data_IF_381271139709
#
_entry.id   IF_381271139709
#
_cell.length_a   1.000
_cell.length_b   1.000
_cell.length_c   1.000
_cell.angle_alpha   90.00
_cell.angle_beta   90.00
_cell.angle_gamma   90.00
#
_symmetry.space_group_name_H-M   'P 1'
#
loop_
_entity.id
_entity.type
_entity.pdbx_description
1 polymer ?
#
# COMPACT_ATOMS: atom_id res chain seq x y z
N UNK A 1 -14.18 25.52 8.89
CA UNK A 1 -14.11 24.75 9.60
C UNK A 1 -13.02 24.98 10.77
N UNK A 2 -13.35 24.43 11.93
CA UNK A 2 -12.89 24.48 13.43
C UNK A 2 -11.22 23.90 12.98
N UNK A 3 -10.03 24.89 13.10
CA UNK A 3 -8.88 24.54 12.70
C UNK A 3 -8.22 23.43 13.94
N UNK A 4 -7.91 22.28 13.58
CA UNK A 4 -7.30 21.20 14.61
C UNK A 4 -5.69 21.31 14.21
N UNK A 5 -4.95 20.75 15.90
CA UNK A 5 -4.02 20.49 15.93
C UNK A 5 -3.98 19.47 15.37
N UNK A 6 -3.48 18.65 15.05
CA UNK A 6 -2.94 17.36 14.10
C UNK A 6 -1.84 16.31 14.55
N UNK A 7 -1.19 15.58 15.78
CA UNK A 7 -0.04 14.67 15.90
C UNK A 7 -0.05 13.97 14.91
N UNK A 8 1.19 13.51 14.08
CA UNK A 8 1.00 12.17 13.19
C UNK A 8 2.57 11.39 13.84
N UNK A 9 2.12 10.26 14.64
CA UNK A 9 3.37 9.72 15.31
C UNK A 9 3.74 8.44 14.25
N UNK A 10 4.58 8.16 13.53
CA UNK A 10 5.12 6.73 11.99
C UNK A 10 6.42 6.63 11.83
N UNK A 11 6.33 5.18 11.70
CA UNK A 11 8.17 5.41 11.47
C UNK A 11 8.33 5.89 10.14
N UNK A 12 7.38 5.55 9.19
CA UNK A 12 7.37 5.83 8.33
C UNK A 12 6.84 7.46 7.52
N UNK A 13 7.65 8.16 6.86
CA UNK A 13 6.77 9.32 6.06
C UNK A 13 7.31 9.16 5.06
N UNK A 14 6.86 10.91 4.17
CA UNK A 14 7.85 11.27 3.44
C UNK A 14 9.49 11.82 3.29
N UNK A 15 10.42 11.75 2.31
CA UNK A 15 10.07 11.50 0.97
C UNK A 15 9.95 10.46 0.77
N UNK A 16 9.75 9.26 1.53
CA UNK A 16 9.52 7.98 1.17
C UNK A 16 8.23 7.65 -0.09
N UNK A 17 8.36 7.40 -0.91
CA UNK A 17 7.65 7.53 -2.44
C UNK A 17 6.69 5.92 -2.14
N UNK A 18 6.84 4.93 -1.65
CA UNK A 18 5.91 4.21 -1.36
C UNK A 18 5.61 3.49 -0.04
N UNK A 19 4.50 2.85 -0.35
CA UNK A 19 3.83 2.04 0.90
C UNK A 19 3.32 3.36 2.31
N UNK A 20 3.35 2.92 2.75
CA UNK A 20 3.19 4.10 4.27
C UNK A 20 3.43 5.04 4.26
N UNK A 21 4.39 5.06 4.40
CA UNK A 21 5.46 6.22 4.09
C UNK A 21 4.55 7.64 2.80
N UNK A 22 4.10 7.19 1.55
CA UNK A 22 3.65 7.64 0.99
C UNK A 22 2.24 8.61 1.16
N UNK A 23 1.58 7.44 1.89
CA UNK A 23 -0.01 7.58 2.68
C UNK A 23 0.18 8.80 3.75
N UNK A 24 1.08 8.24 4.65
CA UNK A 24 1.31 9.52 5.92
C UNK A 24 1.69 11.05 5.26
N UNK A 25 2.44 11.04 4.36
CA UNK A 25 2.82 12.03 3.72
C UNK A 25 1.75 12.80 2.90
N UNK A 26 1.09 12.34 2.11
CA UNK A 26 0.00 12.69 1.44
C UNK A 26 -0.99 13.10 2.35
N UNK A 27 -1.46 12.30 3.51
CA UNK A 27 -2.76 12.65 4.28
C UNK A 27 -1.82 14.12 5.35
N UNK A 28 -0.86 13.96 5.69
CA UNK A 28 -0.01 15.53 6.40
C UNK A 28 -0.68 16.67 5.62
N UNK A 29 0.24 16.29 4.17
CA UNK A 29 -0.22 17.44 3.26
C UNK A 29 -1.10 17.89 2.73
N UNK A 30 -2.29 17.19 3.00
CA UNK A 30 -3.53 17.44 2.54
C UNK A 30 -4.51 18.21 3.84
N UNK A 31 -4.23 17.47 5.03
CA UNK A 31 -5.01 18.58 5.91
C UNK A 31 -4.27 19.70 6.87
N UNK A 32 -2.87 19.66 6.35
CA UNK A 32 -1.99 21.06 6.25
C UNK A 32 -2.70 22.32 5.40
N UNK A 33 -3.17 21.89 4.06
CA UNK A 33 -3.82 22.46 2.81
C UNK A 33 -5.08 23.07 3.17
N UNK A 34 -5.96 22.00 4.22
CA UNK A 34 -7.80 22.23 4.34
C UNK A 34 -7.13 23.30 6.32
N UNK A 35 -6.27 23.92 6.32
CA UNK A 35 -5.89 24.99 7.34
C UNK A 35 -5.50 24.37 8.77
N UNK A 36 -5.74 23.03 9.17
CA UNK A 36 -4.99 22.51 10.25
C UNK A 36 -3.74 22.97 10.38
N UNK A 37 -3.28 22.63 11.69
CA UNK A 37 -1.73 22.47 11.92
C UNK A 37 -1.15 21.35 11.86
N UNK A 38 -0.04 20.62 11.64
CA UNK A 38 -0.20 19.72 11.41
C UNK A 38 1.88 19.36 11.85
N UNK A 39 1.96 18.17 12.56
CA UNK A 39 3.10 17.89 12.89
C UNK A 39 3.33 16.70 12.79
N UNK A 40 4.80 16.44 12.28
CA UNK A 40 5.00 14.80 12.85
C UNK A 40 6.04 14.62 13.14
N UNK A 41 6.14 13.17 13.85
CA UNK A 41 7.18 12.89 14.48
C UNK A 41 7.59 11.12 13.76
N UNK A 42 8.95 11.60 12.96
CA UNK A 42 9.07 9.83 12.40
C UNK A 42 10.39 10.28 12.43
N UNK A 43 11.07 9.35 11.54
CA UNK A 43 12.22 9.02 11.46
C UNK A 43 13.18 9.26 9.95
N UNK A 44 14.53 9.53 9.86
CA UNK A 44 15.16 10.06 8.65
C UNK A 44 14.76 8.60 7.72
N UNK A 45 14.05 9.16 5.95
CA UNK A 45 13.92 8.17 5.42
C UNK A 45 15.04 7.03 5.02
N UNK A 46 14.11 5.26 4.78
CA UNK A 46 15.72 4.15 4.83
C UNK A 46 14.35 3.31 3.96
N UNK A 47 13.40 3.52 3.77
CA UNK A 47 12.51 2.92 2.94
C UNK A 47 12.43 2.48 1.73
N UNK A 48 12.48 1.69 0.37
CA UNK A 48 12.76 0.16 0.38
C UNK A 48 14.00 0.26 0.85
N UNK A 49 15.13 0.81 0.71
CA UNK A 49 16.47 0.45 0.62
C UNK A 49 17.17 -0.27 1.81
N UNK A 50 16.56 -0.23 2.88
CA UNK A 50 16.92 -0.10 4.86
C UNK A 50 18.10 0.46 4.73
N UNK A 51 18.13 1.94 4.12
CA UNK A 51 19.48 2.27 4.57
C UNK A 51 19.06 4.03 4.37
N UNK A 52 19.58 4.62 5.42
CA UNK A 52 19.41 5.75 5.70
C UNK A 52 19.58 6.55 4.54
N UNK A 53 18.46 7.79 4.02
CA UNK A 53 19.12 8.16 2.40
C UNK A 53 19.40 9.34 2.82
N UNK A 54 20.44 9.75 1.81
CA UNK A 54 21.29 11.11 1.99
C UNK A 54 20.05 11.85 1.85
N UNK A 55 20.67 13.46 2.53
CA UNK A 55 21.37 14.05 3.19
C UNK A 55 21.20 13.82 4.58
N UNK A 56 20.16 12.59 5.03
CA UNK A 56 19.73 12.64 6.15
C UNK A 56 20.42 11.74 7.05
N UNK A 57 20.51 12.01 8.65
CA UNK A 57 21.66 11.08 9.20
C UNK A 57 20.59 10.19 10.73
N UNK A 58 21.16 9.17 10.13
CA UNK A 58 20.36 8.49 11.26
C UNK A 58 20.46 8.05 12.64
N UNK A 59 21.83 8.98 13.00
CA UNK A 59 22.03 9.10 14.62
C UNK A 59 21.75 10.35 15.41
N UNK A 60 20.73 11.44 14.67
CA UNK A 60 20.24 12.79 14.76
C UNK A 60 19.25 13.47 14.70
N UNK A 61 18.67 13.60 15.94
CA UNK A 61 17.14 14.58 16.20
C UNK A 61 17.36 15.44 14.82
N UNK A 62 16.25 15.55 14.38
CA UNK A 62 16.04 16.83 13.50
C UNK A 62 14.84 17.69 13.35
N UNK A 63 14.60 19.10 13.00
CA UNK A 63 14.00 19.26 12.80
C UNK A 63 13.71 20.35 11.40
N UNK A 64 12.33 19.91 10.54
CA UNK A 64 12.19 20.85 9.18
C UNK A 64 11.25 20.90 8.72
N UNK A 65 11.09 21.53 7.91
CA UNK A 65 9.74 21.97 7.27
C UNK A 65 9.66 20.88 6.00
N UNK A 66 8.69 20.16 5.41
CA UNK A 66 8.47 19.67 4.44
C UNK A 66 7.34 19.75 4.11
N UNK A 67 7.34 20.20 2.70
CA UNK A 67 5.98 21.00 1.91
C UNK A 67 4.55 21.81 2.83
N UNK A 68 5.62 22.34 3.76
CA UNK A 68 4.76 23.14 4.89
C UNK A 68 4.52 22.47 6.10
N UNK A 69 4.58 20.93 6.18
CA UNK A 69 4.40 20.74 7.12
C UNK A 69 5.87 19.96 8.62
N UNK A 70 5.43 20.77 9.73
CA UNK A 70 6.68 20.57 10.80
C UNK A 70 6.93 19.03 10.75
N UNK A 71 8.05 18.35 10.62
CA UNK A 71 8.85 17.20 11.14
C UNK A 71 9.82 17.25 11.77
N UNK A 72 9.55 16.35 12.56
CA UNK A 72 10.48 15.96 13.74
C UNK A 72 11.09 14.82 13.48
N UNK A 73 12.59 14.71 12.76
CA UNK A 73 12.89 13.59 12.86
C UNK A 73 13.81 12.92 14.14
N UNK A 74 13.76 11.11 14.53
CA UNK A 74 14.23 10.91 15.39
C UNK A 74 15.42 9.96 14.52
N UNK A 75 16.11 9.88 16.02
CA UNK A 75 17.27 9.01 15.55
C UNK A 75 16.64 7.33 15.58
N UNK A 76 17.32 6.63 14.48
CA UNK A 76 16.81 5.45 14.07
C UNK A 76 17.83 4.30 13.77
N UNK A 77 17.73 3.25 14.68
CA UNK A 77 18.74 2.11 14.08
C UNK A 77 18.36 1.22 12.85
N UNK A 78 18.78 1.59 11.86
CA UNK A 78 18.60 0.50 10.59
C UNK A 78 19.45 -0.59 10.12
N UNK A 79 19.20 -1.93 10.09
CA UNK A 79 19.53 -3.19 10.22
C UNK A 79 20.25 -3.15 8.62
N UNK A 80 21.52 -3.74 8.76
CA UNK A 80 21.82 -4.02 7.01
C UNK A 80 21.59 -5.22 6.56
N UNK A 81 21.48 -6.06 7.49
CA UNK A 81 20.82 -7.53 7.27
C UNK A 81 19.25 -7.36 8.45
N UNK A 82 18.08 -7.86 7.54
CA UNK A 82 16.40 -7.86 8.30
C UNK A 82 16.66 -8.72 8.72
N UNK A 83 17.04 -9.23 10.19
CA UNK A 83 16.84 -10.48 10.53
C UNK A 83 15.52 -10.20 11.48
N UNK A 84 14.80 -11.15 11.78
CA UNK A 84 13.68 -11.01 13.01
C UNK A 84 14.13 -9.98 14.12
N UNK A 85 15.13 -10.43 14.66
CA UNK A 85 15.80 -9.59 16.39
C UNK A 85 16.17 -8.07 15.68
N UNK A 86 16.84 -8.28 14.78
CA UNK A 86 17.58 -6.66 14.25
C UNK A 86 15.73 -5.78 13.55
N UNK A 87 14.81 -6.90 13.42
CA UNK A 87 13.80 -5.85 12.87
C UNK A 87 13.35 -5.58 14.51
N UNK A 88 13.25 -5.88 15.95
CA UNK A 88 12.55 -5.77 17.12
C UNK A 88 13.21 -4.55 17.08
N UNK A 89 14.86 -4.68 17.42
CA UNK A 89 15.46 -3.43 17.92
C UNK A 89 15.27 -2.16 16.71
N UNK A 90 14.84 -2.01 15.48
CA UNK A 90 14.72 -1.45 14.79
C UNK A 90 13.01 -0.73 15.49
N UNK A 91 12.43 -1.44 15.69
CA UNK A 91 11.37 -0.84 16.14
C UNK A 91 11.18 -0.06 17.44
N UNK A 92 11.81 -0.85 18.59
CA UNK A 92 12.30 -0.50 19.35
C UNK A 92 13.11 0.98 19.79
N UNK A 93 14.02 1.05 18.87
CA UNK A 93 15.15 2.28 18.69
C UNK A 93 13.64 3.58 18.06
N UNK A 94 13.30 3.57 17.31
CA UNK A 94 12.11 4.31 17.06
C UNK A 94 11.00 4.90 18.51
N UNK A 95 10.47 3.67 19.35
CA UNK A 95 9.84 3.70 19.73
C UNK A 95 10.60 4.52 21.69
N UNK A 96 11.99 4.30 21.48
CA UNK A 96 12.30 5.13 22.98
C UNK A 96 12.66 6.54 21.89
N UNK A 97 13.26 6.33 20.90
CA UNK A 97 13.80 7.88 20.19
C UNK A 97 12.97 8.97 20.05
N UNK A 98 11.71 8.51 19.56
CA UNK A 98 10.12 9.50 19.57
C UNK A 98 9.75 9.61 20.98
N UNK A 99 9.80 9.26 21.84
CA UNK A 99 9.24 9.44 23.47
C UNK A 99 9.50 10.94 24.09
N UNK A 100 10.63 11.51 24.04
CA UNK A 100 11.08 12.36 24.25
C UNK A 100 10.29 13.56 23.47
N UNK A 101 10.37 13.30 21.81
CA UNK A 101 9.85 14.35 20.87
C UNK A 101 8.18 14.48 21.06
N UNK A 102 7.67 13.12 21.84
CA UNK A 102 6.28 12.73 21.84
C UNK A 102 5.74 14.21 22.94
N UNK A 103 6.69 13.72 24.06
CA UNK A 103 6.47 15.01 25.52
C UNK A 103 6.74 16.00 25.14
N UNK A 104 7.13 16.98 24.25
CA UNK A 104 7.43 18.16 24.29
C UNK A 104 6.22 18.32 23.36
N UNK A 105 5.60 17.67 22.68
CA UNK A 105 3.80 17.28 22.00
C UNK A 105 3.09 18.44 23.11
N UNK A 106 3.22 17.91 24.02
CA UNK A 106 2.12 18.14 25.71
C UNK A 106 1.87 19.42 25.93
N UNK A 107 3.47 20.42 25.40
CA UNK A 107 3.01 22.00 25.64
C UNK A 107 2.49 22.50 24.05
N UNK A 108 2.07 21.40 23.04
CA UNK A 108 1.65 22.23 21.95
C UNK A 108 0.16 22.14 21.55
N UNK A 109 -0.08 20.56 23.08
CA UNK A 109 -1.46 20.38 23.04
C UNK A 109 -2.50 20.17 21.49
N UNK A 110 -1.64 18.92 20.98
CA UNK A 110 -2.86 18.09 19.85
C UNK A 110 -4.10 18.24 20.64
N UNK A 111 -5.29 18.13 18.95
CA UNK A 111 -6.22 17.84 19.66
C UNK A 111 -6.21 16.49 19.04
N UNK A 112 -6.13 15.92 18.06
CA UNK A 112 -6.03 14.57 17.93
C UNK A 112 -4.34 14.08 17.63
N UNK A 113 -4.25 12.40 18.22
CA UNK A 113 -2.91 12.09 17.58
C UNK A 113 -3.30 10.94 16.29
N UNK A 114 -2.81 11.00 15.84
CA UNK A 114 -2.84 9.68 14.73
C UNK A 114 -1.57 8.67 14.39
N UNK A 115 -1.62 7.75 14.81
CA UNK A 115 0.19 6.54 14.77
C UNK A 115 -0.79 5.69 13.70
N UNK A 116 0.12 5.89 12.31
CA UNK A 116 0.30 4.63 11.45
C UNK A 116 0.96 3.75 12.14
N UNK A 117 0.91 2.55 11.96
CA UNK A 117 1.33 1.31 12.13
C UNK A 117 1.79 0.92 10.25
N UNK A 118 3.12 0.16 10.63
CA UNK A 118 4.05 -0.01 11.66
C UNK A 118 4.74 0.24 12.69
N UNK A 119 4.08 0.61 13.50
CA UNK A 119 4.71 1.29 14.84
C UNK A 119 4.65 1.17 16.90
N UNK A 120 3.92 -0.35 16.02
CA UNK A 120 3.21 -0.93 16.99
C UNK A 120 3.73 -0.82 18.55
N UNK A 121 5.04 -1.03 19.17
CA UNK A 121 5.85 -0.64 19.96
C UNK A 121 6.04 1.22 20.55
N UNK A 122 6.02 2.00 19.58
CA UNK A 122 5.46 3.82 20.11
C UNK A 122 4.18 3.76 20.75
N UNK A 123 3.30 2.97 20.18
CA UNK A 123 1.69 3.21 20.31
C UNK A 123 1.37 3.53 21.70
N UNK A 124 1.66 2.62 22.72
CA UNK A 124 1.43 2.78 24.08
C UNK A 124 2.08 4.17 24.50
N UNK A 125 2.95 4.91 24.33
CA UNK A 125 3.59 6.07 24.38
C UNK A 125 2.50 7.27 23.83
N UNK A 126 1.85 6.96 22.27
CA UNK A 126 0.98 7.89 21.41
C UNK A 126 -0.43 7.76 22.00
N UNK A 127 -0.56 6.49 23.15
CA UNK A 127 -2.10 7.01 23.98
C UNK A 127 -1.72 7.37 25.02
N UNK A 128 -0.62 7.23 25.74
CA UNK A 128 -0.48 7.68 27.31
C UNK A 128 -0.42 9.41 26.36
N UNK A 129 0.77 10.16 25.90
CA UNK A 129 0.37 11.57 25.32
C UNK A 129 -0.98 11.89 25.38
N UNK A 130 -1.69 10.91 24.34
CA UNK A 130 -3.09 11.46 23.95
C UNK A 130 -3.74 11.91 25.49
N UNK A 131 -3.80 11.19 25.84
CA UNK A 131 -4.77 11.27 27.64
C UNK A 131 -3.88 12.29 28.23
N UNK A 132 -2.85 12.61 28.10
CA UNK A 132 -2.07 13.36 28.79
C UNK A 132 -2.47 15.04 28.57
N UNK A 133 -2.76 14.90 27.36
CA UNK A 133 -2.94 16.32 26.63
C UNK A 133 -4.63 16.46 26.12
N UNK A 134 -5.39 15.51 26.37
CA UNK A 134 -6.57 15.08 26.29
C UNK A 134 -6.87 15.33 25.07
N UNK A 135 -6.11 14.86 24.07
CA UNK A 135 -6.27 14.31 22.59
C UNK A 135 -7.39 13.11 22.11
N UNK A 136 -7.73 13.31 21.52
CA UNK A 136 -8.00 12.01 20.49
C UNK A 136 -7.17 11.30 19.91
N UNK A 137 -6.83 9.90 20.23
CA UNK A 137 -5.93 9.11 19.50
C UNK A 137 -6.79 7.76 18.43
N UNK A 138 -5.99 8.18 17.50
CA UNK A 138 -6.19 7.30 16.58
C UNK A 138 -5.23 6.17 15.90
N UNK A 139 -5.50 5.19 15.95
CA UNK A 139 -4.77 3.95 15.70
C UNK A 139 -4.65 3.68 14.15
N UNK A 140 -4.50 3.47 13.16
CA UNK A 140 -4.05 3.75 11.79
C UNK A 140 -3.34 2.36 11.37
N UNK A 141 -4.00 1.27 11.07
CA UNK A 141 -3.44 -0.02 10.57
C UNK A 141 -3.38 -0.33 9.20
N UNK A 142 -2.06 0.14 8.43
CA UNK A 142 -2.09 -0.46 7.40
C UNK A 142 -1.54 -1.62 7.67
N UNK A 143 -1.02 -2.62 8.05
CA UNK A 143 -0.36 -3.83 8.41
C UNK A 143 -0.80 -4.06 9.64
N UNK A 144 -0.81 -5.53 10.22
CA UNK A 144 -1.08 -6.07 11.19
C UNK A 144 0.09 -6.75 11.79
N UNK A 145 1.43 -5.93 12.06
CA UNK A 145 2.66 -6.39 12.80
C UNK A 145 2.69 -7.74 12.88
N UNK A 146 2.34 -7.75 14.57
CA UNK A 146 2.14 -8.96 14.79
C UNK A 146 1.74 -10.26 14.35
N UNK A 147 0.58 -10.29 13.45
CA UNK A 147 0.44 -11.55 12.45
C UNK A 147 1.44 -11.52 10.98
N UNK A 148 1.69 -10.71 10.90
CA UNK A 148 3.11 -10.31 9.89
C UNK A 148 4.40 -11.21 10.20
N UNK A 149 4.42 -11.08 11.57
CA UNK A 149 5.94 -11.81 11.91
C UNK A 149 5.78 -13.48 12.46
N UNK A 150 4.40 -13.72 12.91
CA UNK A 150 4.10 -15.03 13.13
C UNK A 150 3.72 -15.53 11.37
N UNK A 151 3.47 -15.33 10.48
CA UNK A 151 3.18 -15.73 8.82
C UNK A 151 5.24 -16.04 8.76
N UNK A 152 5.79 -15.18 8.94
CA UNK A 152 7.56 -15.37 8.68
C UNK A 152 8.03 -15.77 9.75
N UNK A 153 7.90 -16.92 10.06
CA UNK A 153 8.18 -17.96 11.11
C UNK A 153 8.99 -17.35 12.38
N UNK A 154 8.82 -16.09 12.28
CA UNK A 154 9.59 -14.93 13.41
C UNK A 154 8.92 -14.94 15.03
N UNK A 155 7.96 -15.73 14.99
CA UNK A 155 7.36 -15.89 16.29
C UNK A 155 6.50 -17.20 16.48
N UNK A 156 6.93 -18.20 17.68
CA UNK A 156 6.20 -19.78 17.80
C UNK A 156 5.26 -19.46 18.32
N UNK A 157 3.78 -20.67 18.56
CA UNK A 157 2.76 -20.31 19.06
C UNK A 157 3.10 -20.60 20.51
N UNK A 158 3.99 -20.13 21.32
CA UNK A 158 4.50 -20.67 22.85
C UNK A 158 3.84 -19.53 23.33
N UNK A 159 4.77 -18.90 24.49
CA UNK A 159 4.54 -18.23 25.67
C UNK A 159 4.78 -16.63 25.05
N UNK A 160 5.71 -16.67 23.94
CA UNK A 160 5.83 -15.15 23.26
C UNK A 160 4.77 -14.92 22.66
N UNK A 161 4.42 -15.93 21.73
CA UNK A 161 3.16 -15.63 20.85
C UNK A 161 1.53 -14.93 21.25
N UNK A 162 1.67 -15.47 22.62
CA UNK A 162 0.68 -15.43 23.48
C UNK A 162 0.69 -13.99 24.58
N UNK A 163 2.07 -13.80 24.93
CA UNK A 163 2.09 -12.13 25.41
C UNK A 163 2.36 -11.15 24.20
N UNK A 164 2.53 -11.33 22.88
CA UNK A 164 2.40 -10.34 21.59
C UNK A 164 1.29 -10.30 21.29
N UNK A 165 0.38 -11.12 20.96
CA UNK A 165 -1.01 -10.86 21.05
C UNK A 165 -2.05 -10.47 21.66
N UNK A 166 -1.42 -10.37 23.39
CA UNK A 166 -2.22 -9.79 24.53
C UNK A 166 -1.65 -8.43 24.37
N UNK A 167 -0.46 -8.08 23.76
CA UNK A 167 -0.08 -6.64 23.62
C UNK A 167 -0.61 -5.77 22.38
N UNK A 168 -0.41 -6.34 21.57
CA UNK A 168 -1.79 -5.86 20.32
C UNK A 168 -2.43 -5.61 20.93
N UNK A 169 -4.13 -6.55 21.61
CA UNK A 169 -5.04 -6.00 22.16
C UNK A 169 -4.88 -4.97 22.58
N UNK A 170 -3.82 -5.38 23.79
CA UNK A 170 -3.87 -4.34 24.94
C UNK A 170 -3.97 -2.87 24.46
N UNK A 171 -2.96 -2.85 23.08
CA UNK A 171 -2.84 -1.45 22.12
C UNK A 171 -3.76 -0.96 21.72
N UNK A 172 -4.57 -2.02 20.83
CA UNK A 172 -6.22 -1.66 19.58
C UNK A 172 -7.11 -1.33 20.61
N UNK A 173 -6.70 -1.54 21.91
CA UNK A 173 -7.99 -1.32 22.84
C UNK A 173 -7.50 0.27 23.91
N UNK A 174 -6.54 0.75 23.53
CA UNK A 174 -5.88 1.95 24.28
C UNK A 174 -6.49 3.54 23.57
N UNK A 175 -7.20 2.92 22.42
CA UNK A 175 -6.78 4.25 21.47
C UNK A 175 -8.58 4.45 21.22
N UNK A 176 -8.69 5.32 21.07
CA UNK A 176 -10.34 6.10 20.87
C UNK A 176 -10.86 5.67 19.92
N UNK A 177 -10.28 5.65 18.59
CA UNK A 177 -10.41 4.82 17.30
C UNK A 177 -9.79 4.17 17.24
N UNK A 178 -9.88 2.95 16.07
CA UNK A 178 -8.88 2.37 14.86
C UNK A 178 -9.53 1.80 13.84
N UNK A 179 -8.66 2.98 13.13
CA UNK A 179 -8.95 2.58 11.59
C UNK A 179 -8.32 1.98 10.63
N UNK A 180 -8.21 1.22 9.29
CA UNK A 180 -8.37 0.22 8.58
C UNK A 180 -8.24 0.20 7.87
N UNK A 181 -7.33 -0.20 6.22
CA UNK A 181 -7.89 0.40 4.88
C UNK A 181 -8.33 -0.94 4.43
N UNK A 182 -8.81 -1.67 5.03
CA UNK A 182 -9.74 -2.85 4.02
C UNK A 182 -10.44 -3.56 4.85
N UNK A 183 -12.03 -3.70 4.06
CA UNK A 183 -12.67 -4.41 5.45
C UNK A 183 -12.69 -5.31 5.82
N UNK A 184 -11.72 -6.71 4.91
CA UNK A 184 -11.19 -7.70 5.92
C UNK A 184 -10.44 -7.37 7.10
N UNK A 185 -9.32 -6.24 6.92
CA UNK A 185 -8.59 -5.74 7.87
C UNK A 185 -9.77 -5.15 9.24
N UNK A 186 -10.69 -4.60 8.90
CA UNK A 186 -12.04 -4.32 9.65
C UNK A 186 -12.34 -5.26 10.75
N UNK A 187 -12.90 -6.62 10.07
CA UNK A 187 -13.21 -7.71 10.65
C UNK A 187 -12.30 -8.07 11.73
N UNK A 188 -11.12 -8.07 11.03
CA UNK A 188 -9.82 -8.92 11.58
C UNK A 188 -9.40 -8.05 13.10
N UNK A 189 -9.74 -6.62 13.23
CA UNK A 189 -9.79 -5.67 14.56
C UNK A 189 -10.50 -6.22 15.53
N UNK A 190 -12.16 -6.60 14.85
CA UNK A 190 -13.38 -6.85 15.76
C UNK A 190 -12.76 -8.12 16.29
N UNK A 191 -12.03 -9.19 15.88
CA UNK A 191 -12.10 -10.64 16.19
C UNK A 191 -10.73 -10.37 17.41
N UNK A 192 -9.66 -9.29 16.80
CA UNK A 192 -8.80 -8.87 18.25
C UNK A 192 -9.12 -7.80 19.15
N UNK A 193 -10.44 -7.49 18.95
CA UNK A 193 -11.16 -7.32 20.59
C UNK A 193 -11.49 -5.60 20.57
N UNK A 194 -11.30 -4.99 18.94
CA UNK A 194 -11.94 -3.57 18.84
C UNK A 194 -13.36 -3.43 18.56
N UNK A 195 -13.95 -2.46 19.65
CA UNK A 195 -15.55 -2.44 19.45
C UNK A 195 -15.75 -1.89 18.06
N UNK A 196 -17.08 -2.38 17.34
CA UNK A 196 -17.10 -1.96 16.25
C UNK A 196 -17.51 -0.46 16.21
N UNK A 197 -18.06 0.22 16.70
CA UNK A 197 -18.40 1.80 16.87
C UNK A 197 -16.70 2.55 17.19
N UNK A 198 -15.89 1.70 17.56
CA UNK A 198 -14.67 2.56 17.60
C UNK A 198 -13.65 2.21 16.63
N UNK A 199 -14.60 1.56 15.01
CA UNK A 199 -13.75 1.40 14.00
C UNK A 199 -14.23 2.14 13.14
N UNK A 200 -12.59 2.88 12.41
CA UNK A 200 -13.27 3.64 10.98
C UNK A 200 -12.63 2.75 10.06
N UNK A 201 -13.28 3.24 8.66
CA UNK A 201 -12.60 2.42 7.55
C UNK A 201 -12.19 3.95 6.83
N UNK A 202 -10.59 3.72 6.87
CA UNK A 202 -9.84 4.81 6.15
C UNK A 202 -8.75 4.09 4.97
N UNK A 203 -9.42 3.30 3.69
CA UNK A 203 -8.68 2.96 2.63
C UNK A 203 -7.38 3.64 2.25
N UNK A 204 -6.62 2.92 1.73
CA UNK A 204 -5.67 3.38 0.64
C UNK A 204 -6.10 3.90 -0.74
N UNK A 205 -5.33 5.36 -1.28
CA UNK A 205 -5.82 5.88 -1.97
C UNK A 205 -5.01 6.15 -3.40
N UNK A 206 -5.68 6.88 -4.75
CA UNK A 206 -5.25 6.88 -6.00
C UNK A 206 -5.71 7.94 -6.34
N UNK A 207 -4.30 9.32 -6.62
CA UNK A 207 -4.93 10.25 -7.17
C UNK A 207 -5.96 10.03 -8.53
N UNK A 208 -6.53 9.98 -8.60
CA UNK A 208 -7.49 10.04 -9.76
C UNK A 208 -8.10 10.85 -10.93
N UNK A 209 -7.23 12.19 -10.37
CA UNK A 209 -7.10 13.23 -11.28
C UNK A 209 -6.00 12.75 -12.43
N UNK A 210 -4.75 12.36 -11.99
CA UNK A 210 -3.56 11.71 -13.05
C UNK A 210 -3.85 10.84 -14.06
N UNK A 211 -5.01 10.20 -13.95
CA UNK A 211 -5.88 9.40 -14.99
C UNK A 211 -6.68 10.30 -15.91
N UNK A 212 -7.52 11.17 -15.74
CA UNK A 212 -8.09 12.33 -16.01
C UNK A 212 -7.52 12.66 -18.01
N UNK A 213 -8.28 12.48 -18.58
CA UNK A 213 -8.03 12.48 -20.33
C UNK A 213 -6.55 11.83 -20.67
N UNK A 214 -6.02 10.50 -19.82
CA UNK A 214 -4.99 9.34 -19.79
C UNK A 214 -5.79 8.41 -21.61
N UNK A 215 -4.52 8.61 -22.43
CA UNK A 215 -5.42 8.17 -23.37
C UNK A 215 -4.01 6.92 -23.75
N UNK A 216 -4.48 5.82 -24.73
CA UNK A 216 -3.87 5.07 -25.36
C UNK A 216 -2.50 5.80 -26.20
N UNK A 217 -1.47 5.51 -25.98
CA UNK A 217 -0.41 5.68 -27.21
C UNK A 217 0.13 4.81 -27.58
N UNK A 218 0.77 5.22 -29.17
CA UNK A 218 0.96 4.13 -30.12
C UNK A 218 2.40 4.03 -29.69
N UNK A 219 3.35 5.69 -29.23
CA UNK A 219 4.86 5.45 -29.00
C UNK A 219 5.34 4.74 -27.82
N UNK A 220 3.99 4.29 -26.96
CA UNK A 220 4.53 3.77 -25.60
C UNK A 220 4.41 1.81 -25.88
N UNK A 221 3.35 1.65 -26.91
CA UNK A 221 3.67 0.26 -27.54
C UNK A 221 4.64 -0.31 -28.19
N UNK A 222 4.91 0.77 -28.70
CA UNK A 222 6.29 0.64 -29.80
C UNK A 222 7.49 0.71 -28.70
N UNK A 223 7.49 1.41 -27.84
CA UNK A 223 8.89 1.34 -26.91
C UNK A 223 8.82 0.18 -26.04
N UNK A 224 7.88 -0.93 -25.95
CA UNK A 224 7.95 -2.26 -25.56
C UNK A 224 7.94 -3.32 -27.19
N UNK A 225 8.51 -2.80 -28.21
CA UNK A 225 8.16 -3.68 -29.39
C UNK A 225 6.99 -4.46 -29.15
N UNK A 226 5.56 -3.75 -28.68
CA UNK A 226 4.32 -4.23 -28.92
C UNK A 226 3.92 -3.77 -30.72
N UNK A 227 3.66 -4.73 -31.58
CA UNK A 227 2.90 -4.27 -33.01
C UNK A 227 1.78 -3.39 -32.77
N UNK A 228 1.56 -2.83 -33.65
CA UNK A 228 0.52 -1.88 -33.38
C UNK A 228 -0.71 -2.78 -33.64
N UNK A 229 -0.94 -3.74 -34.24
CA UNK A 229 -1.93 -5.11 -34.57
C UNK A 229 -2.44 -6.11 -33.40
N UNK A 230 -1.47 -5.61 -32.75
CA UNK A 230 -1.26 -6.76 -31.16
C UNK A 230 -1.84 -6.18 -29.81
N UNK A 231 -2.52 -7.06 -29.24
CA UNK A 231 -2.82 -6.30 -27.92
C UNK A 231 -1.77 -6.47 -26.89
N UNK A 232 -1.82 -5.53 -25.99
CA UNK A 232 -0.88 -5.40 -25.01
C UNK A 232 -1.63 -5.95 -23.90
N UNK A 233 -0.60 -7.01 -23.06
CA UNK A 233 -0.97 -7.54 -21.81
C UNK A 233 0.23 -7.14 -20.83
N UNK A 234 -0.09 -6.18 -19.88
CA UNK A 234 0.33 -5.66 -18.87
C UNK A 234 0.51 -6.04 -17.40
N UNK A 235 1.27 -6.26 -17.08
CA UNK A 235 2.06 -6.51 -15.44
C UNK A 235 3.04 -5.57 -14.96
N UNK A 236 2.88 -4.39 -14.31
CA UNK A 236 3.31 -3.49 -13.76
C UNK A 236 3.29 -3.59 -12.31
N UNK A 237 4.79 -3.47 -11.63
CA UNK A 237 5.21 -3.83 -10.67
C UNK A 237 6.45 -4.33 -10.05
N UNK A 238 6.47 -5.00 -8.45
CA UNK A 238 7.68 -5.52 -8.34
C UNK A 238 7.41 -7.17 -8.46
N UNK A 239 8.51 -7.79 -9.15
CA UNK A 239 9.01 -8.61 -9.73
C UNK A 239 9.67 -9.73 -9.00
N UNK A 240 8.61 -10.03 -7.45
CA UNK A 240 9.23 -10.95 -6.54
C UNK A 240 8.57 -12.56 -6.27
N UNK A 241 9.11 -13.47 -5.67
CA UNK A 241 8.59 -14.43 -5.73
C UNK A 241 6.88 -14.88 -5.62
N UNK A 242 6.60 -13.77 -4.29
CA UNK A 242 5.42 -14.01 -3.46
C UNK A 242 3.85 -13.69 -4.94
N UNK A 243 4.83 -13.45 -6.56
CA UNK A 243 3.71 -12.45 -7.28
C UNK A 243 3.53 -13.96 -7.94
N UNK A 244 4.26 -14.62 -8.13
CA UNK A 244 4.25 -16.01 -8.82
C UNK A 244 4.03 -15.76 -10.57
N UNK A 245 4.60 -14.97 -11.29
CA UNK A 245 4.87 -14.57 -12.20
C UNK A 245 5.38 -15.28 -13.28
N UNK A 246 6.12 -16.78 -13.05
CA UNK A 246 5.83 -18.15 -13.99
C UNK A 246 4.49 -18.27 -14.85
N UNK A 247 3.66 -18.03 -13.91
CA UNK A 247 1.86 -18.67 -14.93
C UNK A 247 2.00 -17.69 -15.87
N UNK A 248 2.66 -16.37 -15.73
CA UNK A 248 2.21 -15.00 -16.70
C UNK A 248 3.15 -15.69 -18.23
N UNK A 249 4.36 -16.44 -17.69
CA UNK A 249 5.20 -17.04 -18.99
C UNK A 249 4.81 -18.07 -19.41
N UNK A 250 4.00 -19.25 -18.72
CA UNK A 250 3.32 -20.07 -19.17
C UNK A 250 2.22 -19.58 -19.95
N UNK A 251 1.16 -18.46 -19.70
CA UNK A 251 -0.23 -18.01 -20.27
C UNK A 251 0.55 -17.26 -22.00
N UNK A 252 1.93 -16.41 -21.86
CA UNK A 252 2.20 -16.15 -23.37
C UNK A 252 2.71 -17.23 -24.04
N UNK A 253 3.11 -18.60 -23.54
CA UNK A 253 3.80 -19.26 -24.31
C UNK A 253 2.59 -19.84 -25.03
N UNK A 254 1.41 -20.25 -23.92
CA UNK A 254 0.24 -20.58 -24.58
C UNK A 254 -0.20 -19.87 -26.03
N UNK A 255 -0.24 -18.27 -25.47
CA UNK A 255 -0.72 -16.94 -26.59
C UNK A 255 0.67 -16.88 -27.77
N UNK A 256 1.60 -17.68 -28.08
CA UNK A 256 2.57 -17.26 -28.69
C UNK A 256 2.17 -17.29 -29.72
N UNK A 257 1.33 -17.98 -30.59
CA UNK A 257 0.61 -17.63 -32.05
C UNK A 257 -0.23 -17.20 -32.36
N UNK A 258 -0.95 -16.17 -31.07
CA UNK A 258 -2.15 -14.99 -31.11
C UNK A 258 -1.48 -13.60 -31.09
N UNK A 259 -1.99 -12.25 -31.79
CA UNK A 259 -1.54 -11.42 -31.48
C UNK A 259 -1.44 -10.23 -29.97
N UNK A 260 -1.06 -11.06 -28.98
CA UNK A 260 -0.80 -10.51 -27.75
C UNK A 260 0.36 -10.51 -27.37
N UNK A 261 0.62 -9.69 -26.72
CA UNK A 261 2.39 -9.25 -26.13
C UNK A 261 2.07 -9.00 -25.08
N UNK A 262 3.23 -9.67 -24.44
CA UNK A 262 3.08 -9.73 -22.60
C UNK A 262 4.11 -8.46 -22.12
N UNK A 263 3.71 -7.77 -21.41
CA UNK A 263 4.88 -6.72 -20.82
C UNK A 263 4.74 -6.38 -19.20
N UNK A 264 6.11 -6.52 -19.10
CA UNK A 264 6.18 -6.95 -17.69
C UNK A 264 7.29 -5.45 -17.22
N UNK A 265 7.22 -4.60 -16.73
CA UNK A 265 7.27 -3.50 -16.03
C UNK A 265 7.56 -3.77 -14.84
N UNK A 266 8.85 -3.51 -14.19
CA UNK A 266 9.45 -4.03 -12.75
C UNK A 266 10.87 -4.29 -12.29
N UNK A 267 11.02 -4.40 -11.46
CA UNK A 267 12.61 -4.49 -10.72
C UNK A 267 12.05 -5.57 -9.45
N UNK A 268 13.01 -6.65 -9.53
CA UNK A 268 12.86 -7.53 -8.02
C UNK A 268 13.36 -8.54 -8.09
N UNK A 269 13.38 -9.96 -6.96
CA UNK A 269 14.32 -10.81 -7.00
C UNK A 269 14.02 -12.31 -7.68
N UNK A 270 13.24 -11.71 -9.13
CA UNK A 270 12.17 -12.74 -9.44
C UNK A 270 12.47 -12.74 -10.93
N UNK A 271 13.23 -10.97 -11.66
CA UNK A 271 13.00 -10.96 -12.99
C UNK A 271 13.89 -11.98 -13.62
N UNK A 272 15.23 -11.83 -12.99
CA UNK A 272 16.65 -13.16 -13.43
C UNK A 272 15.90 -13.97 -14.21
N UNK A 273 15.50 -14.95 -13.61
CA UNK A 273 14.55 -16.09 -13.14
C UNK A 273 13.57 -16.05 -15.01
N UNK A 274 12.80 -15.37 -14.46
CA UNK A 274 11.89 -15.38 -15.83
C UNK A 274 12.16 -14.82 -16.99
N UNK A 275 13.22 -14.10 -17.45
CA UNK A 275 14.40 -13.94 -18.12
C UNK A 275 14.76 -14.72 -18.93
N UNK A 276 14.95 -16.15 -17.94
CA UNK A 276 15.56 -17.21 -18.03
C UNK A 276 14.57 -17.89 -18.92
N UNK A 277 13.96 -18.31 -18.15
CA UNK A 277 12.62 -19.06 -18.83
C UNK A 277 12.14 -18.26 -19.86
N UNK A 278 11.73 -17.29 -20.40
CA UNK A 278 11.65 -16.52 -21.80
C UNK A 278 12.46 -17.13 -22.83
N UNK A 279 13.80 -17.12 -22.49
CA UNK A 279 14.65 -17.60 -22.95
C UNK A 279 14.38 -19.05 -23.56
N UNK A 280 14.39 -20.02 -22.36
CA UNK A 280 14.98 -21.53 -22.74
C UNK A 280 13.69 -21.77 -23.60
N UNK A 281 12.17 -21.50 -23.79
CA UNK A 281 10.98 -21.41 -24.32
C UNK A 281 10.91 -20.30 -25.68
N UNK A 282 12.06 -20.01 -26.11
CA UNK A 282 12.24 -18.92 -26.92
C UNK A 282 10.85 -17.91 -27.67
N UNK A 283 10.62 -17.31 -26.28
CA UNK A 283 9.33 -16.71 -26.32
C UNK A 283 9.61 -15.02 -27.08
N UNK A 284 8.85 -14.84 -28.21
CA UNK A 284 8.98 -13.98 -28.62
C UNK A 284 7.76 -12.59 -28.07
N UNK A 285 6.88 -12.48 -27.76
CA UNK A 285 5.88 -12.48 -27.17
C UNK A 285 5.37 -11.58 -26.16
N UNK A 286 6.92 -11.83 -25.53
CA UNK A 286 6.75 -10.62 -24.22
C UNK A 286 8.16 -9.95 -23.96
N UNK A 287 7.87 -8.95 -23.31
CA UNK A 287 8.90 -7.81 -22.87
C UNK A 287 9.23 -7.49 -21.33
N UNK A 288 10.44 -7.04 -20.94
CA UNK A 288 10.68 -6.73 -19.72
C UNK A 288 10.95 -4.95 -19.99
N UNK A 289 10.63 -4.45 -19.07
CA UNK A 289 11.59 -2.88 -18.59
C UNK A 289 11.34 -2.72 -17.54
N UNK A 290 12.80 -1.92 -17.26
CA UNK A 290 12.52 -1.61 -15.33
C UNK A 290 11.05 -0.70 -15.44
N UNK A 291 11.07 -0.16 -14.17
CA UNK A 291 9.99 0.62 -13.64
C UNK A 291 9.78 2.26 -14.80
N UNK A 292 8.79 2.96 -14.86
CA UNK A 292 8.99 4.28 -15.70
C UNK A 292 8.84 4.91 -14.70
N UNK A 293 9.28 6.26 -14.77
CA UNK A 293 8.74 7.52 -14.14
C UNK A 293 7.13 8.05 -13.95
N UNK A 294 6.67 8.73 -12.94
CA UNK A 294 5.66 8.82 -12.30
C UNK A 294 4.86 9.53 -13.77
N UNK A 295 5.00 10.35 -14.29
CA UNK A 295 4.80 11.20 -15.20
C UNK A 295 4.01 10.09 -16.57
N UNK A 296 4.94 9.06 -16.90
CA UNK A 296 4.48 8.06 -17.68
C UNK A 296 3.56 7.03 -17.38
N UNK A 297 3.37 6.72 -16.07
CA UNK A 297 2.47 5.64 -16.13
C UNK A 297 0.96 6.16 -16.05
N UNK A 298 0.12 7.09 -16.41
CA UNK A 298 -1.26 7.22 -16.99
C UNK A 298 -0.90 6.60 -18.39
N UNK A 299 0.11 7.03 -19.66
CA UNK A 299 0.07 6.60 -20.67
C UNK A 299 0.45 4.83 -21.01
N UNK A 300 0.98 4.78 -19.90
CA UNK A 300 1.26 3.13 -19.71
C UNK A 300 0.66 2.58 -19.49
N UNK A 301 -0.61 3.10 -18.30
CA UNK A 301 -2.01 2.48 -17.84
C UNK A 301 -2.70 2.17 -19.08
N UNK A 302 -3.21 3.53 -19.53
CA UNK A 302 -4.28 3.68 -20.57
C UNK A 302 -3.53 2.60 -21.92
N UNK A 303 -2.58 2.97 -22.04
CA UNK A 303 -1.85 1.67 -23.59
C UNK A 303 -2.49 0.10 -23.74
N UNK A 304 -2.60 -0.68 -22.14
CA UNK A 304 -2.75 -1.57 -22.02
C UNK A 304 -4.28 -2.01 -22.56
N UNK A 305 -4.47 -3.50 -22.93
CA UNK A 305 -6.00 -3.95 -23.33
C UNK A 305 -6.41 -4.59 -22.29
N UNK A 306 -4.93 -5.60 -21.67
CA UNK A 306 -5.60 -6.00 -20.19
C UNK A 306 -4.25 -5.73 -18.96
N UNK A 307 -4.53 -5.70 -17.95
CA UNK A 307 -3.99 -5.53 -16.73
C UNK A 307 -3.50 -7.03 -15.42
N UNK A 308 -2.48 -7.43 -15.30
CA UNK A 308 -2.12 -8.19 -14.43
C UNK A 308 -1.47 -8.14 -12.84
N UNK A 309 -2.88 -8.80 -12.46
CA UNK A 309 -2.92 -8.80 -10.45
C UNK A 309 -2.35 -9.90 -10.22
N UNK A 310 -1.48 -10.22 -10.06
CA UNK A 310 -0.84 -11.92 -10.13
C UNK A 310 -0.41 -11.45 -8.09
N UNK A 311 -0.99 -12.90 -8.24
CA UNK A 311 -0.18 -13.10 -6.71
C UNK A 311 -0.58 -14.73 -6.54
N UNK A 312 0.34 -15.21 -5.36
CA UNK A 312 0.49 -16.62 -5.09
C UNK A 312 -0.93 -16.97 -4.19
N UNK A 313 -0.97 -18.45 -3.97
CA UNK A 313 -2.58 -18.82 -2.96
C UNK A 313 -1.83 -18.48 -1.88
N UNK A 314 -2.48 -18.07 -0.72
CA UNK A 314 -2.25 -17.94 0.71
C UNK A 314 -1.16 -16.34 0.89
N UNK A 315 -0.98 -15.81 -0.05
CA UNK A 315 -0.27 -14.45 0.04
C UNK A 315 -1.42 -13.64 -0.02
N UNK A 316 -2.06 -13.34 1.63
CA UNK A 316 -2.99 -12.90 2.07
C UNK A 316 -2.90 -11.69 1.76
N UNK A 317 -4.24 -11.49 0.94
CA UNK A 317 -4.82 -9.83 0.45
C UNK A 317 -5.64 -9.58 1.54
N UNK A 318 -4.82 -8.80 2.49
CA UNK A 318 -5.44 -7.72 3.88
C UNK A 318 -6.17 -6.53 2.95
N UNK A 319 -5.30 -6.17 2.22
CA UNK A 319 -4.77 -4.43 1.23
C UNK A 319 -5.21 -4.47 -0.27
N UNK A 320 -6.26 -3.71 -0.63
CA UNK A 320 -6.06 -3.77 -1.95
C UNK A 320 -4.62 -3.12 -2.53
N UNK A 321 -3.59 -4.00 -3.25
CA UNK A 321 -2.63 -3.47 -3.91
C UNK A 321 -2.11 -1.81 -4.99
N UNK A 322 -1.61 -1.19 -4.27
CA UNK A 322 -1.80 0.00 -4.89
C UNK A 322 -1.02 0.28 -6.36
N UNK A 323 -0.67 -1.11 -7.15
CA UNK A 323 -1.36 -0.96 -8.39
C UNK A 323 -2.75 -1.30 -9.41
N UNK A 324 -3.43 -1.69 -8.12
CA UNK A 324 -4.95 -1.95 -8.64
C UNK A 324 -5.45 -0.83 -8.71
N UNK A 325 -5.40 0.13 -7.79
CA UNK A 325 -5.68 1.16 -7.44
C UNK A 325 -5.96 2.49 -8.69
N UNK A 326 -4.64 2.57 -9.07
CA UNK A 326 -4.37 3.22 -11.02
C UNK A 326 -4.53 2.34 -11.57
N UNK A 327 -5.06 1.24 -12.31
CA UNK A 327 -5.54 0.29 -13.22
C UNK A 327 -7.10 0.39 -12.97
N UNK A 328 -7.90 0.40 -11.73
CA UNK A 328 -9.07 0.57 -12.01
C UNK A 328 -9.19 2.19 -12.48
N UNK A 329 -8.48 3.51 -11.78
CA UNK A 329 -8.36 4.78 -11.73
C UNK A 329 -8.71 5.37 -13.55
N UNK A 330 -7.29 4.68 -14.42
CA UNK A 330 -7.15 4.51 -15.39
C UNK A 330 -8.37 4.24 -15.95
N UNK A 331 -9.50 2.75 -15.73
CA UNK A 331 -10.49 2.42 -16.46
C UNK A 331 -9.99 0.86 -17.02
N UNK A 332 -8.96 0.44 -16.82
CA UNK A 332 -8.00 -0.57 -17.39
C UNK A 332 -8.77 -1.87 -16.81
N UNK A 333 -8.60 -3.03 -17.82
CA UNK A 333 -9.28 -3.97 -17.79
C UNK A 333 -8.41 -4.82 -17.48
N UNK A 334 -8.69 -5.76 -15.76
CA UNK A 334 -7.95 -6.64 -15.31
C UNK A 334 -8.20 -7.91 -15.10
N UNK A 335 -7.36 -8.74 -14.88
CA UNK A 335 -7.44 -10.13 -14.46
C UNK A 335 -6.40 -10.47 -12.99
N UNK A 336 -7.39 -10.53 -12.04
CA UNK A 336 -7.05 -10.76 -10.70
C UNK A 336 -6.79 -12.06 -10.11
N UNK A 337 -5.67 -12.56 -9.61
CA UNK A 337 -5.37 -14.20 -9.15
C UNK A 337 -6.11 -13.52 -7.38
N UNK A 338 -7.39 -13.89 -7.11
CA UNK A 338 -7.69 -14.05 -5.60
C UNK A 338 -8.65 -15.47 -4.98
N UNK A 339 -8.10 -15.77 -4.42
CA UNK A 339 -9.41 -16.23 -3.28
C UNK A 339 -10.45 -15.64 -3.17
N UNK A 340 -11.72 -16.49 -3.43
CA UNK A 340 -12.56 -15.94 -3.54
C UNK A 340 -13.57 -14.62 -2.10
N UNK A 341 -12.91 -15.46 -0.65
CA UNK A 341 -12.75 -14.82 0.62
C UNK A 341 -12.06 -13.59 0.76
N UNK A 342 -10.83 -13.38 0.06
CA UNK A 342 -10.22 -12.76 0.21
C UNK A 342 -10.22 -10.91 -0.01
N UNK A 343 -9.92 -9.76 0.28
CA UNK A 343 -10.20 -8.36 -0.08
C UNK A 343 -10.05 -8.29 -1.68
N UNK A 344 -9.97 -8.70 -2.53
CA UNK A 344 -9.70 -9.01 -3.94
C UNK A 344 -11.12 -9.48 -4.16
N UNK A 345 -11.00 -11.02 -4.11
CA UNK A 345 -11.95 -11.50 -4.07
C UNK A 345 -13.49 -11.11 -4.00
N UNK A 346 -13.61 -10.61 -2.94
CA UNK A 346 -14.74 -9.85 -2.31
C UNK A 346 -15.10 -8.53 -2.67
N UNK A 347 -14.09 -7.92 -3.54
CA UNK A 347 -14.65 -7.03 -4.18
C UNK A 347 -15.02 -7.13 -6.11
N UNK A 348 -13.98 -8.45 -6.25
CA UNK A 348 -14.87 -8.91 -7.62
C UNK A 348 -16.06 -8.82 -7.22
N UNK A 349 -16.61 -9.92 -6.21
CA UNK A 349 -18.12 -10.58 -5.86
C UNK A 349 -19.16 -8.83 -5.97
N UNK A 350 -18.61 -8.09 -5.08
CA UNK A 350 -19.46 -6.58 -4.94
C UNK A 350 -19.81 -6.19 -6.18
N UNK A 351 -18.93 -5.99 -6.62
CA UNK A 351 -18.86 -5.01 -7.78
C UNK A 351 -18.43 -5.85 -9.33
N UNK A 352 -19.66 -6.58 -9.64
CA UNK A 352 -19.71 -7.30 -10.64
C UNK A 352 -18.87 -6.49 -12.31
N UNK A 353 -17.81 -7.06 -12.75
CA UNK A 353 -17.66 -6.65 -14.78
C UNK A 353 -16.31 -5.64 -13.60
N UNK A 354 -16.04 -4.96 -12.40
CA UNK A 354 -14.97 -4.43 -12.53
C UNK A 354 -13.83 -5.09 -12.75
N UNK A 355 -13.37 -6.68 -12.43
CA UNK A 355 -12.30 -7.10 -13.16
C UNK A 355 -12.30 -8.80 -12.91
N UNK A 356 -11.26 -9.18 -13.87
CA UNK A 356 -11.92 -10.63 -14.00
C UNK A 356 -11.09 -11.54 -12.73
N UNK A 357 -11.52 -12.42 -11.86
CA UNK A 357 -11.60 -12.57 -10.79
C UNK A 357 -10.79 -14.20 -11.20
N UNK A 358 -9.71 -14.73 -11.17
CA UNK A 358 -9.42 -16.00 -11.13
C UNK A 358 -8.74 -16.66 -9.93
N UNK A 359 -8.88 -17.61 -9.96
CA UNK A 359 -8.03 -18.69 -8.99
C UNK A 359 -6.81 -18.64 -8.85
N UNK A 360 -5.99 -18.75 -7.65
CA UNK A 360 -4.46 -17.84 -8.35
C UNK A 360 -3.86 -19.71 -8.19
N UNK A 361 -2.51 -19.19 -8.78
CA UNK A 361 -1.66 -20.57 -9.47
C UNK A 361 -2.51 -21.66 -10.32
N UNK A 362 -3.50 -21.04 -11.22
CA UNK A 362 -4.10 -22.11 -12.32
C UNK A 362 -3.89 -20.96 -13.16
N UNK A 363 -3.32 -21.78 -14.01
CA UNK A 363 -2.89 -21.09 -15.86
C UNK A 363 -3.54 -21.17 -16.58
N UNK A 364 -4.88 -22.21 -16.48
CA UNK A 364 -6.47 -22.24 -17.39
C UNK A 364 -6.69 -21.30 -16.98
N UNK A 365 -7.12 -20.96 -15.80
CA UNK A 365 -8.39 -19.89 -15.30
C UNK A 365 -7.06 -18.75 -16.00
N UNK A 366 -6.43 -18.22 -15.62
CA UNK A 366 -5.53 -17.38 -16.05
C UNK A 366 -5.48 -16.56 -17.49
N UNK A 367 -5.24 -17.43 -17.82
CA UNK A 367 -5.67 -17.47 -20.01
C UNK A 367 -7.10 -17.37 -20.31
N UNK A 368 -8.20 -17.98 -19.24
CA UNK A 368 -9.82 -17.82 -19.40
C UNK A 368 -10.30 -16.47 -19.46
N UNK A 369 -9.41 -15.83 -17.86
CA UNK A 369 -9.46 -14.47 -17.47
C UNK A 369 -8.69 -13.48 -18.46
N UNK A 370 -7.70 -13.62 -19.17
CA UNK A 370 -7.22 -12.47 -20.04
C UNK A 370 -8.05 -12.65 -21.36
N UNK A 371 -8.47 -13.84 -21.99
CA UNK A 371 -9.09 -13.66 -23.26
C UNK A 371 -10.72 -12.99 -22.45
N UNK A 372 -11.21 -13.19 -21.70
CA UNK A 372 -12.60 -12.42 -21.04
C UNK A 372 -12.21 -10.83 -20.76
N UNK A 373 -11.02 -10.60 -20.21
CA UNK A 373 -10.63 -9.34 -20.18
C UNK A 373 -10.59 -8.28 -21.47
N UNK A 374 -9.86 -8.85 -22.58
CA UNK A 374 -9.75 -8.51 -23.77
C UNK A 374 -10.66 -8.04 -24.61
N UNK A 375 -11.89 -8.87 -24.11
CA UNK A 375 -13.12 -8.67 -24.86
C UNK A 375 -13.94 -7.93 -24.32
N UNK A 376 -13.79 -7.21 -22.94
CA UNK A 376 -14.40 -6.39 -22.46
C UNK A 376 -14.03 -5.31 -23.07
N UNK A 377 -15.48 -4.44 -22.63
CA UNK A 377 -15.69 -2.61 -23.21
C UNK A 377 -14.26 -2.08 -22.68
N UNK A 378 -13.93 -1.21 -22.97
CA UNK A 378 -12.38 0.34 -22.55
C UNK A 378 -12.93 1.25 -23.17
N UNK A 379 -12.75 2.48 -22.43
CA UNK A 379 -12.09 1.66 -20.80
C UNK A 379 -13.97 1.09 -20.01
N UNK A 380 -13.69 0.24 -18.95
CA UNK A 380 -13.71 -0.05 -17.95
C UNK A 380 -14.73 0.79 -17.14
N UNK A 381 -16.23 1.09 -17.53
CA UNK A 381 -16.47 2.17 -16.68
C UNK A 381 -16.55 1.75 -14.80
N UNK A 382 -17.36 0.80 -14.80
CA UNK A 382 -17.25 0.06 -13.55
C UNK A 382 -15.94 0.35 -12.77
N UNK A 383 -14.92 0.22 -13.36
CA UNK A 383 -13.33 0.46 -12.37
C UNK A 383 -13.24 1.68 -12.06
N UNK A 384 -13.86 2.77 -13.22
CA UNK A 384 -13.52 3.91 -12.71
C UNK A 384 -14.68 4.72 -12.07
N UNK A 385 -15.63 4.00 -12.09
CA UNK A 385 -17.06 4.66 -11.32
C UNK A 385 -16.57 4.51 -10.03
N UNK A 386 -15.96 3.01 -9.38
CA UNK A 386 -15.74 2.78 -8.35
C UNK A 386 -14.29 3.34 -7.36
N UNK A 387 -13.04 3.29 -8.28
CA UNK A 387 -12.14 4.66 -8.09
C UNK A 387 -12.70 5.19 -7.77
N UNK A 388 -13.60 6.76 -8.30
CA UNK A 388 -13.79 7.73 -8.41
C UNK A 388 -14.63 7.55 -7.26
N UNK A 389 -15.33 6.89 -6.52
CA UNK A 389 -16.25 7.19 -5.59
C UNK A 389 -15.75 6.20 -3.93
N UNK A 390 -14.62 5.29 -4.55
CA UNK A 390 -14.27 4.90 -3.14
C UNK A 390 -12.49 4.94 -2.52
N UNK A 391 -12.10 5.34 -3.65
CA UNK A 391 -10.48 5.48 -3.63
C UNK A 391 -9.80 6.43 -3.91
N UNK A 392 -10.71 7.74 -4.61
CA UNK A 392 -9.85 9.16 -5.20
C UNK A 392 -9.90 9.34 -3.50
N UNK A 393 -8.21 10.13 -3.97
CA UNK A 393 -7.72 11.09 -2.51
C UNK A 393 -8.26 11.76 -1.81
N UNK A 394 -8.56 12.48 -2.42
CA UNK A 394 -9.58 13.91 -1.77
C UNK A 394 -10.93 13.60 -1.15
N UNK A 395 -11.56 12.14 -1.97
CA UNK A 395 -12.90 12.26 -0.97
C UNK A 395 -12.23 11.33 -0.15
N UNK A 396 -11.86 10.45 -0.25
CA UNK A 396 -10.76 9.38 0.97
C UNK A 396 -10.29 10.40 2.23
N UNK A 397 -10.03 11.56 1.75
CA UNK A 397 -8.94 12.48 2.80
C UNK A 397 -9.73 13.12 3.54
N UNK A 398 -11.22 13.72 2.78
CA UNK A 398 -12.19 14.45 2.93
C UNK A 398 -12.90 13.66 3.97
N UNK A 399 -13.62 12.64 3.55
CA UNK A 399 -14.09 11.90 4.78
C UNK A 399 -13.65 11.58 6.15
N UNK A 400 -12.26 11.21 5.92
CA UNK A 400 -11.45 11.39 6.77
C UNK A 400 -11.02 12.18 7.56
N UNK A 401 -11.35 13.44 7.37
CA UNK A 401 -11.16 14.83 8.22
C UNK A 401 -12.87 14.99 8.60
N UNK A 402 -13.66 14.36 8.21
CA UNK A 402 -15.21 14.63 8.67
C UNK A 402 -15.45 13.87 10.26
N UNK A 403 -14.76 12.22 9.56
CA UNK A 403 -14.39 11.59 10.92
C UNK A 403 -13.91 12.10 12.29
N UNK A 404 -12.30 12.47 11.73
CA UNK A 404 -12.05 13.67 12.77
C UNK A 404 -12.72 14.33 13.56
N UNK A 405 -13.35 15.46 12.79
CA UNK A 405 -14.68 16.69 13.46
C UNK A 405 -15.26 15.84 14.28
N UNK A 406 -15.61 14.91 13.96
CA UNK A 406 -16.93 14.30 14.74
C UNK A 406 -16.05 13.62 16.16
N UNK A 407 -15.12 12.96 15.99
CA UNK A 407 -14.21 12.69 17.02
C UNK A 407 -14.05 13.69 18.45
N UNK A 408 -13.70 15.05 18.00
CA UNK A 408 -13.63 16.14 18.85
C UNK A 408 -14.84 16.92 19.38
#
# INVERSE_FOLDING_TARGET
MAKLKVLIVGLNYAPEMTGIGKYTGEMAEWLLGQGHEVRVITVPPYYPQWRVQSPYKGYRYQKECFKGVTVYRCPLYVPRNVTPIQRLIHLLSFAISSFPLMLLQLFWRPAVIINPVPSLFSSPMCALIARLSEAKSILHIQDYEIDAMFGLGMANEGMVGKFARTFERMVLRSFDRVSTISLSMMKKAVQKGVKEDALLFFPNWSDTSLFDGAAPSGDMKERFGVPSDHKMILYSGNVGDKQGLEQVIEAADYFKSKPYHFVIVGDGSGKGKLQKLVQERALKNIAFSPLLELAELPSLLASADCHLVIQKKGVADAVLPSKLTNILAVGGNAVITAEPDTELGLLCNEYAGIAERVDPENVEALIIGIESALCAPTPNIIAMKYARENIDRDKVLSGFEQDLMKLI
#
